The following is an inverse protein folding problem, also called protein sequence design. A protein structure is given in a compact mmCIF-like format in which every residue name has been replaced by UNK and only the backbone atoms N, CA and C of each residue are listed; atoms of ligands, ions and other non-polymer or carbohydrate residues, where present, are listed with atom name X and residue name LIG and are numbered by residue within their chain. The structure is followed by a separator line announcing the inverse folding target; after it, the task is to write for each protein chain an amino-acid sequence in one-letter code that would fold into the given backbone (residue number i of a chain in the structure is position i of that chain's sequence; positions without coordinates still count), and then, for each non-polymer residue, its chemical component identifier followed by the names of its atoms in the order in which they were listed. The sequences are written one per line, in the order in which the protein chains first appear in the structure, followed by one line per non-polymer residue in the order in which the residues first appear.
data_IF_297112617553
#
_entry.id   IF_297112617553
#
_cell.length_a   1.000
_cell.length_b   1.000
_cell.length_c   1.000
_cell.angle_alpha   90.00
_cell.angle_beta   90.00
_cell.angle_gamma   90.00
#
_symmetry.space_group_name_H-M   'P 1'
#
loop_
_entity.id
_entity.type
_entity.pdbx_description
1 polymer ?
#
# COMPACT_ATOMS: atom_id res chain seq x y z
N UNK A 1 -17.61 7.05 -42.15
CA UNK A 1 -16.87 6.11 -41.06
C UNK A 1 -16.49 6.68 -39.62
N UNK A 2 -17.64 6.23 -38.92
CA UNK A 2 -17.16 7.16 -37.12
C UNK A 2 -17.62 6.85 -36.27
N UNK A 3 -17.11 5.21 -35.85
CA UNK A 3 -17.13 4.83 -34.57
C UNK A 3 -15.99 3.91 -33.89
N UNK A 4 -14.76 4.93 -33.66
CA UNK A 4 -13.84 4.98 -32.99
C UNK A 4 -14.44 5.20 -31.69
N UNK A 5 -14.53 4.36 -30.95
CA UNK A 5 -14.28 4.42 -29.12
C UNK A 5 -13.33 4.84 -28.23
N UNK A 6 -12.80 6.05 -28.95
CA UNK A 6 -11.92 6.72 -27.95
C UNK A 6 -11.80 6.56 -26.56
N UNK A 7 -12.81 5.96 -25.31
CA UNK A 7 -12.68 5.60 -24.08
C UNK A 7 -12.77 4.42 -23.96
N UNK A 8 -11.94 3.51 -25.00
CA UNK A 8 -11.39 2.39 -24.60
C UNK A 8 -10.08 2.54 -23.91
N UNK A 9 -10.28 3.12 -22.84
CA UNK A 9 -9.31 2.83 -21.95
C UNK A 9 -8.62 1.42 -21.70
N UNK A 10 -6.93 1.20 -22.51
CA UNK A 10 -6.75 0.34 -22.21
C UNK A 10 -7.00 -0.18 -20.62
N UNK A 11 -6.88 -1.72 -20.54
CA UNK A 11 -7.13 -1.95 -19.15
C UNK A 11 -5.48 -2.34 -18.85
N UNK A 12 -5.39 -1.20 -18.05
CA UNK A 12 -4.26 -0.99 -17.53
C UNK A 12 -3.83 -2.21 -16.47
N UNK A 13 -2.90 -3.20 -17.24
CA UNK A 13 -2.54 -4.32 -16.24
C UNK A 13 -1.23 -4.32 -15.34
N UNK A 14 -0.45 -3.36 -15.67
CA UNK A 14 0.73 -3.49 -14.70
C UNK A 14 1.05 -1.60 -14.23
N UNK A 15 0.88 -1.21 -12.75
CA UNK A 15 1.28 -0.03 -12.11
C UNK A 15 2.75 -0.02 -11.09
N UNK A 16 3.52 1.12 -11.53
CA UNK A 16 4.66 1.47 -11.41
C UNK A 16 4.09 1.80 -10.18
N UNK A 17 5.50 1.80 -8.58
CA UNK A 17 5.03 2.68 -7.21
C UNK A 17 6.83 2.56 -7.10
N UNK A 18 6.33 3.70 -6.59
CA UNK A 18 8.02 4.31 -5.50
C UNK A 18 7.64 3.45 -4.10
N UNK A 19 8.46 3.15 -3.86
CA UNK A 19 9.01 2.88 -2.40
C UNK A 19 9.36 3.93 -1.41
N UNK A 20 8.34 4.08 -0.41
CA UNK A 20 8.81 5.38 0.41
C UNK A 20 9.29 4.82 1.54
N UNK A 21 9.99 5.58 2.21
CA UNK A 21 10.68 5.30 3.64
C UNK A 21 9.17 5.14 4.62
N UNK A 22 8.67 3.80 5.03
CA UNK A 22 7.78 3.78 6.48
C UNK A 22 7.61 5.42 7.33
N UNK A 23 6.30 6.10 6.85
CA UNK A 23 6.15 7.47 7.90
C UNK A 23 5.82 6.56 9.25
N UNK A 24 5.99 6.60 10.07
CA UNK A 24 5.57 6.50 11.57
C UNK A 24 5.51 7.36 11.93
N UNK A 25 4.13 7.97 13.04
CA UNK A 25 4.12 8.96 13.38
C UNK A 25 5.28 8.91 14.83
N UNK A 26 6.01 10.42 15.48
CA UNK A 26 6.86 10.39 15.92
C UNK A 26 5.91 10.10 17.65
N UNK A 27 6.18 9.41 18.44
CA UNK A 27 5.81 9.50 19.81
C UNK A 27 6.66 11.08 20.27
N UNK A 28 6.46 12.03 20.32
CA UNK A 28 6.05 13.04 21.39
C UNK A 28 5.01 13.95 21.18
N UNK A 29 3.54 14.16 21.88
CA UNK A 29 3.07 14.97 22.36
C UNK A 29 4.27 15.91 23.36
N UNK A 30 4.40 17.27 22.88
CA UNK A 30 5.03 17.77 23.82
C UNK A 30 4.76 17.56 25.80
N UNK A 31 3.46 17.02 25.53
CA UNK A 31 2.97 16.61 27.55
C UNK A 31 2.81 15.55 27.71
N UNK A 32 3.59 14.70 27.35
CA UNK A 32 3.60 13.56 27.99
C UNK A 32 4.09 13.02 29.13
N UNK A 33 2.80 12.67 30.09
CA UNK A 33 3.38 12.61 31.15
C UNK A 33 4.48 12.11 31.79
N UNK A 34 5.20 11.85 32.46
CA UNK A 34 6.70 11.28 32.90
C UNK A 34 6.58 9.78 33.09
N UNK A 35 5.31 8.95 33.74
CA UNK A 35 5.68 7.83 33.60
C UNK A 35 5.35 7.08 32.05
N UNK A 36 4.84 7.75 31.13
CA UNK A 36 4.56 7.08 29.75
C UNK A 36 6.75 6.36 29.00
N UNK A 37 6.55 5.04 29.02
CA UNK A 37 7.87 4.70 28.63
C UNK A 37 7.92 4.86 27.03
N UNK A 38 8.78 5.52 26.68
CA UNK A 38 9.10 5.72 24.97
C UNK A 38 9.38 4.78 24.74
N UNK A 39 8.84 3.80 23.51
CA UNK A 39 9.61 3.31 23.08
C UNK A 39 10.65 4.02 21.79
N UNK A 40 11.24 3.22 22.04
CA UNK A 40 12.85 3.75 20.61
C UNK A 40 11.89 3.63 19.05
N UNK A 41 11.93 5.01 18.49
CA UNK A 41 11.58 4.53 16.96
C UNK A 41 12.20 3.44 16.49
N UNK A 42 11.69 2.89 15.79
CA UNK A 42 11.77 1.49 14.70
C UNK A 42 12.31 1.82 13.37
N UNK A 43 13.69 1.48 13.36
CA UNK A 43 14.62 1.85 12.21
C UNK A 43 13.07 2.32 11.13
N UNK A 44 14.13 3.16 9.89
CA UNK A 44 13.53 3.06 8.57
C UNK A 44 12.83 1.96 8.16
N UNK A 45 11.94 1.69 7.57
CA UNK A 45 11.76 0.19 6.67
C UNK A 45 10.95 0.93 5.50
N UNK A 46 11.03 -0.07 4.23
CA UNK A 46 10.36 0.09 3.23
C UNK A 46 8.86 -0.31 3.19
N UNK A 47 8.18 1.13 2.71
CA UNK A 47 6.62 1.11 1.78
C UNK A 47 6.17 1.58 1.15
N UNK A 48 5.06 0.28 1.06
CA UNK A 48 4.43 0.61 -0.39
C UNK A 48 3.19 0.90 -0.20
N UNK A 49 2.73 1.51 -1.08
CA UNK A 49 0.83 2.02 -0.55
C UNK A 49 0.37 1.53 -1.75
N UNK A 50 -0.67 0.83 -1.29
CA UNK A 50 -1.55 0.03 -3.27
C UNK A 50 -2.53 0.49 -2.43
N UNK A 51 -3.76 1.79 -3.16
CA UNK A 51 -4.41 2.23 -3.30
C UNK A 51 -5.20 2.35 -4.60
N UNK A 52 -6.42 2.42 -4.72
CA UNK A 52 -7.34 2.71 -5.63
C UNK A 52 -8.39 1.63 -6.26
N UNK A 53 -9.16 2.25 -7.05
CA UNK A 53 -10.35 1.54 -7.61
C UNK A 53 -10.02 0.26 -8.44
N UNK A 54 -8.85 0.29 -9.22
CA UNK A 54 -8.13 -1.12 -9.82
C UNK A 54 -7.70 -2.09 -8.71
N UNK A 55 -8.05 -2.01 -7.27
CA UNK A 55 -7.85 -3.60 -6.88
C UNK A 55 -9.08 -4.18 -6.29
N UNK A 56 -9.93 -3.32 -6.52
CA UNK A 56 -11.42 -3.82 -6.55
C UNK A 56 -11.85 -4.47 -7.73
N UNK A 57 -10.90 -3.65 -8.49
CA UNK A 57 -11.64 -4.88 -9.75
C UNK A 57 -10.44 -5.95 -10.42
N UNK A 58 -9.39 -6.31 -9.26
CA UNK A 58 -8.71 -7.26 -9.46
C UNK A 58 -9.10 -8.11 -8.61
N UNK A 59 -10.38 -7.78 -7.92
CA UNK A 59 -11.03 -9.08 -6.84
C UNK A 59 -10.86 -8.76 -5.39
N UNK A 60 -9.72 -7.88 -5.07
CA UNK A 60 -9.62 -7.17 -3.57
C UNK A 60 -10.62 -6.27 -3.05
N UNK A 61 -11.52 -6.39 -2.18
CA UNK A 61 -12.84 -5.82 -1.70
C UNK A 61 -11.77 -5.17 -0.43
N UNK A 62 -13.20 -4.42 0.35
CA UNK A 62 -12.66 -3.55 1.91
C UNK A 62 -13.17 -4.88 2.39
N UNK A 63 -12.17 -4.70 3.43
CA UNK A 63 -11.88 -5.61 4.46
C UNK A 63 -11.92 -7.27 4.41
N UNK A 64 -11.65 -7.73 3.34
CA UNK A 64 -10.68 -9.29 2.73
C UNK A 64 -9.78 -9.15 3.56
N UNK A 65 -9.11 -10.40 4.03
CA UNK A 65 -7.87 -11.01 4.28
C UNK A 65 -7.25 -10.67 3.00
N UNK A 66 -6.17 -10.16 2.68
CA UNK A 66 -5.19 -10.83 1.89
C UNK A 66 -3.76 -11.68 2.18
N UNK A 67 -3.49 -12.60 1.49
CA UNK A 67 -2.38 -13.22 1.74
C UNK A 67 -1.04 -12.80 0.68
N UNK A 68 0.06 -12.61 1.21
CA UNK A 68 1.40 -12.12 0.87
C UNK A 68 2.29 -12.96 0.83
N UNK A 69 3.09 -14.00 -0.36
CA UNK A 69 4.43 -14.35 -0.08
C UNK A 69 5.42 -13.77 -0.54
N UNK A 70 6.55 -14.21 0.40
CA UNK A 70 7.41 -13.33 0.54
C UNK A 70 8.84 -13.95 -0.07
N UNK A 71 9.27 -13.70 -1.19
CA UNK A 71 10.21 -14.28 -1.54
C UNK A 71 12.14 -13.25 -2.40
N UNK A 72 12.37 -13.68 -2.21
CA UNK A 72 14.02 -12.87 -2.45
C UNK A 72 13.60 -11.99 -3.83
N UNK A 73 13.52 -10.45 -3.52
CA UNK A 73 12.69 -10.01 -5.08
C UNK A 73 11.64 -9.80 -5.66
N UNK A 74 10.80 -10.56 -5.14
CA UNK A 74 9.61 -10.82 -5.24
C UNK A 74 8.92 -10.64 -4.15
N UNK A 75 7.04 -10.09 -4.58
CA UNK A 75 6.02 -10.50 -3.53
C UNK A 75 5.22 -10.70 -4.74
N UNK A 76 4.09 -11.67 -4.19
CA UNK A 76 2.57 -12.01 -4.38
C UNK A 76 1.83 -12.22 -3.91
N UNK A 77 0.93 -11.04 -4.47
CA UNK A 77 -0.08 -10.47 -3.31
C UNK A 77 -1.17 -11.05 -3.64
N UNK A 78 -2.06 -11.71 -2.89
CA UNK A 78 -3.74 -12.77 -3.91
C UNK A 78 -4.95 -12.06 -2.17
N UNK A 79 -5.86 -11.84 -3.45
CA UNK A 79 -7.10 -11.67 -2.14
C UNK A 79 -7.93 -13.17 -1.98
N UNK A 80 -7.68 -13.55 -1.15
CA UNK A 80 -8.46 -14.58 0.22
C UNK A 80 -10.24 -14.52 0.09
#
# INVERSE_FOLDING_TARGET
MADANHKAVARVTQRILTISSQRRPRPMKTYAPAHIEFFPDLPPAPWIRLSGRWLAKAGFNISDRIQVEVQRGRLVITPR
#
